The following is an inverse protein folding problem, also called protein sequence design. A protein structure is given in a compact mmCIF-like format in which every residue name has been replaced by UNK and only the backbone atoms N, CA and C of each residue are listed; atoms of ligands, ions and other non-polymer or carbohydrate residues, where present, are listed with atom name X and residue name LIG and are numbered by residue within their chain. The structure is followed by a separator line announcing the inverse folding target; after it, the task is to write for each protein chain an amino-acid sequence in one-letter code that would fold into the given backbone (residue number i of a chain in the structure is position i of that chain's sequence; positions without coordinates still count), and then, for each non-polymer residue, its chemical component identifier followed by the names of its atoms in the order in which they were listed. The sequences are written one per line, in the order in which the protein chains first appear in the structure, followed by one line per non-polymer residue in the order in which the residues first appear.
data_IF_607895930501
#
_entry.id   IF_607895930501
#
_cell.length_a   1.000
_cell.length_b   1.000
_cell.length_c   1.000
_cell.angle_alpha   90.00
_cell.angle_beta   90.00
_cell.angle_gamma   90.00
#
_symmetry.space_group_name_H-M   'P 1'
#
loop_
_entity.id
_entity.type
_entity.pdbx_description
1 polymer ?
#
# COMPACT_ATOMS: atom_id res chain seq x y z
N UNK A 1 31.73 -46.42 -2.52
CA UNK A 1 30.95 -45.42 -2.83
C UNK A 1 29.72 -45.95 -3.53
N UNK A 2 28.57 -46.12 -2.98
CA UNK A 2 27.32 -46.25 -3.53
C UNK A 2 26.88 -45.32 -4.25
N UNK A 3 26.76 -45.42 -5.95
CA UNK A 3 26.75 -44.48 -7.01
C UNK A 3 24.97 -43.79 -7.39
N UNK A 4 26.00 -42.57 -7.76
CA UNK A 4 24.13 -41.66 -7.60
C UNK A 4 23.37 -42.41 -8.66
N UNK A 5 23.82 -42.94 -9.72
CA UNK A 5 22.67 -43.94 -10.21
C UNK A 5 21.85 -44.97 -9.33
N UNK A 6 22.18 -45.53 -8.49
CA UNK A 6 21.48 -46.76 -7.53
C UNK A 6 21.06 -45.75 -6.73
N UNK A 7 20.70 -44.43 -6.52
CA UNK A 7 19.84 -43.95 -5.56
C UNK A 7 18.96 -43.32 -6.20
N UNK A 8 19.07 -42.65 -7.60
CA UNK A 8 17.82 -42.75 -8.78
C UNK A 8 16.95 -43.98 -9.21
N UNK A 9 17.68 -44.59 -9.37
CA UNK A 9 16.66 -46.17 -9.67
C UNK A 9 15.59 -46.53 -8.37
N UNK A 10 16.63 -45.85 -7.22
CA UNK A 10 15.17 -46.64 -5.66
C UNK A 10 14.10 -45.33 -6.14
N UNK A 11 14.64 -44.11 -5.27
CA UNK A 11 13.46 -42.84 -5.84
C UNK A 11 12.64 -43.33 -6.97
N UNK A 12 12.53 -43.70 -8.00
CA UNK A 12 11.96 -43.80 -9.34
C UNK A 12 11.14 -44.58 -8.99
N UNK A 13 11.43 -45.94 -8.30
CA UNK A 13 11.32 -47.22 -8.54
C UNK A 13 10.28 -46.81 -6.78
N UNK A 14 10.54 -46.48 -6.11
CA UNK A 14 9.69 -45.99 -4.40
C UNK A 14 8.12 -44.95 -5.42
N UNK A 15 8.81 -43.85 -6.23
CA UNK A 15 7.84 -43.31 -6.75
C UNK A 15 6.89 -43.94 -7.59
N UNK A 16 7.13 -44.53 -8.30
CA UNK A 16 5.80 -45.67 -8.98
C UNK A 16 5.14 -46.17 -8.23
N UNK A 17 6.08 -46.85 -7.04
CA UNK A 17 4.73 -47.42 -6.17
C UNK A 17 4.11 -46.56 -5.22
N UNK A 18 4.52 -45.28 -4.99
CA UNK A 18 3.57 -44.78 -4.16
C UNK A 18 2.39 -44.10 -4.83
N UNK A 19 2.63 -43.94 -6.42
CA UNK A 19 1.92 -43.01 -7.34
C UNK A 19 0.23 -44.36 -7.52
N UNK A 20 1.49 -45.66 -7.76
CA UNK A 20 0.42 -46.77 -7.86
C UNK A 20 -0.29 -46.88 -6.56
N UNK A 21 -0.09 -46.54 -5.22
CA UNK A 21 -0.66 -46.72 -3.87
C UNK A 21 -1.85 -45.63 -4.07
N UNK A 22 -1.76 -44.25 -4.18
CA UNK A 22 -2.34 -42.90 -4.77
C UNK A 22 -4.02 -42.85 -5.45
N UNK A 23 -3.07 -43.81 -6.58
CA UNK A 23 -4.36 -43.95 -7.69
C UNK A 23 -5.22 -44.82 -7.46
N UNK A 24 -5.15 -45.95 -6.43
CA UNK A 24 -5.92 -47.00 -5.72
C UNK A 24 -6.62 -46.49 -4.86
N UNK A 25 -6.43 -45.65 -3.99
CA UNK A 25 -7.44 -44.54 -3.14
C UNK A 25 -7.90 -43.37 -3.43
N UNK A 26 -8.25 -43.11 -4.57
CA UNK A 26 -8.37 -41.77 -5.79
C UNK A 26 -9.24 -41.01 -4.58
N UNK A 27 -10.04 -41.40 -3.92
CA UNK A 27 -11.12 -40.29 -3.24
C UNK A 27 -10.44 -39.68 -2.31
N UNK A 28 -9.69 -40.54 -1.31
CA UNK A 28 -8.80 -40.01 -0.08
C UNK A 28 -7.62 -39.22 -0.53
N UNK A 29 -7.35 -39.62 -1.67
CA UNK A 29 -5.69 -39.19 -2.05
C UNK A 29 -6.40 -37.16 -2.59
N UNK A 30 -7.53 -37.43 -3.35
CA UNK A 30 -7.96 -36.03 -3.58
C UNK A 30 -8.11 -35.21 -2.39
N UNK A 31 -9.17 -35.67 -1.14
CA UNK A 31 -9.33 -34.79 0.08
C UNK A 31 -7.83 -34.04 0.32
N UNK A 32 -7.12 -35.07 0.34
CA UNK A 32 -5.75 -34.57 1.10
C UNK A 32 -4.81 -33.21 0.41
N UNK A 33 -5.08 -33.63 -1.34
CA UNK A 33 -4.68 -32.35 -2.32
C UNK A 33 -5.36 -31.52 -2.10
N UNK A 34 -6.47 -31.23 -1.92
CA UNK A 34 -7.65 -30.15 -1.84
C UNK A 34 -7.59 -29.92 -0.33
N UNK A 35 -7.37 -30.39 0.93
CA UNK A 35 -6.78 -29.51 1.85
C UNK A 35 -5.64 -28.89 1.83
N UNK A 36 -4.82 -29.62 1.60
CA UNK A 36 -3.41 -29.50 1.48
C UNK A 36 -3.14 -27.77 0.19
N UNK A 37 -3.75 -27.88 -0.52
CA UNK A 37 -3.99 -27.02 -2.08
C UNK A 37 -4.68 -25.57 -1.03
N UNK A 38 -5.88 -25.92 -0.48
CA UNK A 38 -6.29 -24.83 0.29
C UNK A 38 -5.62 -24.07 0.73
N UNK A 39 -4.90 -24.67 1.80
CA UNK A 39 -3.56 -24.12 3.10
C UNK A 39 -2.81 -23.39 2.31
N UNK A 40 -1.74 -23.74 1.14
CA UNK A 40 -1.03 -23.25 0.53
C UNK A 40 -1.95 -22.17 -0.58
N UNK A 41 -3.27 -22.07 -0.98
CA UNK A 41 -3.60 -21.26 -1.62
C UNK A 41 -3.96 -20.15 -0.70
N UNK A 42 -4.26 -20.20 0.37
CA UNK A 42 -4.87 -19.27 1.58
C UNK A 42 -3.33 -18.58 1.71
N UNK A 43 -2.65 -19.48 1.99
CA UNK A 43 -0.97 -18.42 2.61
C UNK A 43 -0.63 -17.73 1.41
N UNK A 44 -0.25 -18.13 0.38
CA UNK A 44 0.05 -17.38 -0.93
C UNK A 44 -0.86 -16.47 -1.51
N UNK A 45 -1.92 -16.16 -1.06
CA UNK A 45 -2.81 -15.22 -0.94
C UNK A 45 -2.69 -14.25 -0.25
N UNK A 46 -2.76 -14.39 1.30
CA UNK A 46 -2.16 -13.42 1.87
C UNK A 46 -1.02 -12.95 1.76
N UNK A 47 0.20 -13.48 1.38
CA UNK A 47 1.84 -13.09 0.69
C UNK A 47 1.17 -12.28 -0.46
N UNK A 48 0.58 -12.70 -1.27
CA UNK A 48 0.54 -12.16 -2.04
C UNK A 48 -0.12 -10.37 -2.10
N UNK A 49 -1.23 -10.75 -1.32
CA UNK A 49 -2.15 -9.18 -1.16
C UNK A 49 -1.26 -8.15 0.01
N UNK A 50 0.07 -9.23 0.82
CA UNK A 50 0.72 -8.11 1.83
C UNK A 50 1.93 -7.82 1.37
N UNK A 51 2.36 -8.79 -0.07
CA UNK A 51 3.08 -7.73 -0.66
C UNK A 51 2.66 -6.72 -2.21
N UNK A 52 1.45 -6.87 -2.31
CA UNK A 52 0.71 -5.78 -3.04
C UNK A 52 0.87 -4.54 -2.51
N UNK A 53 0.69 -4.48 -0.80
CA UNK A 53 0.10 -3.62 -0.10
C UNK A 53 1.21 -2.48 0.62
N UNK A 54 1.84 -3.84 1.46
CA UNK A 54 3.25 -3.16 1.99
C UNK A 54 4.96 -3.06 2.07
N UNK A 55 4.96 -4.12 0.43
CA UNK A 55 6.30 -4.44 0.46
C UNK A 55 6.41 -3.66 -1.30
N UNK A 56 5.47 -3.31 -2.23
CA UNK A 56 5.78 -2.56 -3.12
C UNK A 56 6.33 -1.33 -2.98
N UNK A 57 7.29 -1.11 -2.95
CA UNK A 57 7.52 0.85 -2.99
C UNK A 57 6.47 1.49 -3.71
N UNK A 58 6.13 2.48 -2.93
CA UNK A 58 5.19 3.44 -3.02
C UNK A 58 5.51 4.10 -4.85
N UNK A 59 5.08 4.15 -5.61
CA UNK A 59 5.70 4.80 -6.75
C UNK A 59 5.54 6.11 -6.79
N UNK A 60 6.59 7.33 -5.95
CA UNK A 60 6.31 7.86 -5.21
C UNK A 60 8.03 7.89 -5.17
N UNK A 61 8.76 9.04 -5.77
CA UNK A 61 10.12 9.87 -5.74
C UNK A 61 10.73 9.32 -4.32
N UNK A 62 11.87 8.47 -4.48
CA UNK A 62 12.44 8.89 -2.93
C UNK A 62 12.13 7.55 -2.09
N UNK A 63 11.05 6.73 -2.14
CA UNK A 63 10.04 6.24 -1.43
C UNK A 63 10.71 5.33 -0.47
N UNK A 64 11.82 5.19 -0.18
CA UNK A 64 12.63 4.60 1.42
C UNK A 64 12.94 5.91 1.76
N UNK A 65 12.59 6.66 1.16
CA UNK A 65 13.46 7.74 2.56
C UNK A 65 12.22 8.39 3.16
N UNK A 66 10.86 8.43 3.10
CA UNK A 66 10.07 8.57 3.51
C UNK A 66 9.64 8.02 4.62
N UNK A 67 10.19 8.82 5.96
CA UNK A 67 9.33 8.09 7.81
C UNK A 67 8.56 9.07 8.04
N UNK A 68 7.16 8.24 8.72
CA UNK A 68 6.64 8.40 9.57
C UNK A 68 6.90 9.32 11.01
N UNK A 69 6.36 10.35 11.27
CA UNK A 69 6.76 10.94 12.21
C UNK A 69 5.44 10.71 13.67
N UNK A 70 5.67 9.42 14.55
CA UNK A 70 5.32 9.34 15.26
C UNK A 70 5.34 9.30 16.62
N UNK A 71 4.35 10.13 17.62
CA UNK A 71 4.59 10.13 19.12
C UNK A 71 4.20 8.42 19.82
N UNK A 72 5.17 8.59 20.93
CA UNK A 72 4.35 7.10 22.06
C UNK A 72 3.95 7.87 23.09
N UNK A 73 2.68 7.72 23.29
CA UNK A 73 1.57 8.04 25.02
C UNK A 73 2.90 7.28 26.43
N UNK A 74 2.53 8.39 27.47
CA UNK A 74 2.84 7.52 28.47
C UNK A 74 3.10 5.65 29.08
N UNK A 75 1.99 5.36 27.89
CA UNK A 75 2.04 3.94 28.39
C UNK A 75 2.16 3.26 27.00
N UNK A 76 3.02 4.23 25.94
CA UNK A 76 4.20 3.47 25.08
C UNK A 76 3.08 2.81 23.71
N UNK A 77 2.12 3.84 23.76
CA UNK A 77 1.07 3.21 22.27
C UNK A 77 1.31 4.29 21.45
N UNK A 78 1.60 3.88 20.30
CA UNK A 78 1.97 4.91 19.41
C UNK A 78 0.91 5.41 18.31
N UNK A 79 0.85 6.87 18.47
CA UNK A 79 -0.18 7.62 17.74
C UNK A 79 0.82 8.92 16.70
N UNK A 80 0.38 8.46 15.33
CA UNK A 80 0.51 9.57 14.40
C UNK A 80 -0.26 10.56 14.33
N UNK A 81 -1.46 10.50 14.89
CA UNK A 81 -2.89 11.84 15.17
C UNK A 81 -2.23 12.68 15.57
N UNK A 82 -1.63 13.63 15.08
CA UNK A 82 -1.09 15.47 15.30
C UNK A 82 -2.57 16.38 15.10
N UNK A 83 -2.46 16.95 16.10
CA UNK A 83 -3.70 18.46 16.18
C UNK A 83 -2.39 19.03 15.27
N UNK A 84 -2.95 19.90 14.85
CA UNK A 84 -2.80 21.25 14.03
C UNK A 84 -1.33 22.27 14.03
N UNK A 85 -1.76 21.83 15.86
CA UNK A 85 -0.80 23.06 16.62
C UNK A 85 0.44 21.71 16.79
N UNK A 86 0.08 20.85 17.00
CA UNK A 86 1.47 20.06 17.46
C UNK A 86 2.48 19.69 15.75
N UNK A 87 2.02 19.66 14.69
CA UNK A 87 2.35 19.18 13.57
C UNK A 87 2.45 20.04 12.92
N UNK A 88 2.45 21.72 13.36
CA UNK A 88 3.45 22.97 13.17
C UNK A 88 4.72 22.97 14.32
N UNK A 89 4.63 22.76 15.08
CA UNK A 89 5.88 22.38 16.25
C UNK A 89 6.37 21.25 15.80
N UNK A 90 6.36 20.30 15.46
CA UNK A 90 6.81 19.01 14.98
C UNK A 90 7.51 19.77 13.37
N UNK A 91 6.67 20.06 12.28
CA UNK A 91 7.85 20.91 11.22
C UNK A 91 8.74 21.78 11.53
N UNK A 92 8.68 22.86 12.44
CA UNK A 92 9.38 23.54 13.06
C UNK A 92 10.78 23.06 13.88
N UNK A 93 10.68 22.02 14.37
CA UNK A 93 11.33 21.16 15.21
C UNK A 93 12.55 20.45 14.63
N UNK A 94 11.69 19.34 13.39
CA UNK A 94 12.32 18.28 12.55
C UNK A 94 13.13 18.62 11.33
N UNK A 95 13.80 19.79 11.35
CA UNK A 95 14.23 20.47 9.85
C UNK A 95 15.70 20.28 9.73
N UNK A 96 16.70 19.60 10.81
CA UNK A 96 17.76 19.15 11.56
C UNK A 96 17.91 18.59 10.55
N UNK A 97 17.31 17.49 10.56
CA UNK A 97 17.43 15.96 10.22
C UNK A 97 16.99 15.31 9.02
N UNK A 98 15.91 16.02 8.50
CA UNK A 98 14.59 15.90 7.23
C UNK A 98 14.96 16.95 6.16
N UNK A 99 14.61 16.16 5.14
CA UNK A 99 15.06 17.27 4.01
C UNK A 99 13.67 18.17 4.22
N UNK A 100 12.54 17.61 4.75
CA UNK A 100 10.90 18.33 4.85
C UNK A 100 10.42 17.53 5.53
N UNK A 101 8.89 18.16 6.13
CA UNK A 101 7.68 17.97 6.96
C UNK A 101 6.73 18.06 5.82
N UNK A 102 5.97 17.06 5.73
CA UNK A 102 4.61 17.44 4.96
C UNK A 102 3.63 16.58 6.26
N UNK A 103 2.34 17.42 6.01
CA UNK A 103 1.18 15.88 7.03
C UNK A 103 0.32 15.65 6.12
N UNK A 104 0.15 14.83 6.01
CA UNK A 104 -1.43 14.17 5.38
C UNK A 104 -2.31 13.44 6.59
N UNK A 105 -3.75 14.02 6.01
CA UNK A 105 -5.25 13.62 6.92
C UNK A 105 -6.11 13.45 5.99
N UNK A 106 -6.34 11.54 6.18
CA UNK A 106 -7.27 11.31 5.19
C UNK A 106 -8.99 11.58 5.63
N UNK A 107 -9.84 12.20 4.71
CA UNK A 107 -11.03 12.85 4.89
C UNK A 107 -12.10 12.42 3.86
N UNK A 108 -13.04 11.87 4.84
CA UNK A 108 -14.50 10.99 3.51
C UNK A 108 -15.08 12.64 3.58
N UNK A 109 -15.61 12.97 3.01
CA UNK A 109 -16.49 14.38 2.14
C UNK A 109 -17.50 13.85 1.21
N UNK A 110 -18.56 14.69 1.29
CA UNK A 110 -19.74 14.26 0.41
C UNK A 110 -19.47 15.59 -0.60
N UNK A 111 -19.13 15.09 -1.43
CA UNK A 111 -19.04 15.91 -2.89
C UNK A 111 -20.30 15.65 -3.93
N UNK A 112 -20.11 17.41 -4.46
CA UNK A 112 -21.54 16.79 -5.20
C UNK A 112 -20.64 17.65 -6.60
N UNK A 113 -21.21 16.70 -7.80
CA UNK A 113 -20.63 16.51 -9.01
C UNK A 113 -20.94 17.62 -9.75
N UNK A 114 -19.98 18.40 -10.91
CA UNK A 114 -20.60 19.31 -11.29
C UNK A 114 -21.36 18.87 -12.55
N UNK A 115 -22.94 19.93 -12.38
CA UNK A 115 -24.05 18.96 -12.97
C UNK A 115 -25.02 18.34 -11.87
N UNK A 116 -24.59 17.65 -10.99
CA UNK A 116 -25.59 16.46 -10.36
C UNK A 116 -26.07 17.49 -9.06
N UNK A 117 -26.30 16.91 -8.58
CA UNK A 117 -27.52 17.48 -7.41
C UNK A 117 -27.76 16.54 -6.03
N UNK A 118 -27.18 15.22 -6.45
CA UNK A 118 -26.88 14.29 -5.12
C UNK A 118 -25.47 14.40 -4.69
N UNK A 119 -25.22 14.29 -3.48
CA UNK A 119 -23.55 14.34 -2.87
C UNK A 119 -23.49 12.55 -2.73
N UNK A 120 -21.92 12.74 -3.51
CA UNK A 120 -21.31 11.10 -3.60
C UNK A 120 -20.56 11.03 -2.52
N UNK A 121 -20.40 10.06 -1.81
CA UNK A 121 -19.56 9.64 -0.65
C UNK A 121 -17.79 9.81 -1.27
N UNK A 122 -17.14 10.46 -0.84
CA UNK A 122 -15.49 10.56 -1.65
C UNK A 122 -14.77 10.52 -0.27
N UNK A 123 -13.38 9.30 -0.56
CA UNK A 123 -12.03 9.43 -0.09
C UNK A 123 -11.21 10.78 -0.70
N UNK A 124 -10.68 11.64 0.09
CA UNK A 124 -9.77 12.49 -0.28
C UNK A 124 -8.74 12.47 1.17
N UNK A 125 -7.43 13.17 0.55
CA UNK A 125 -6.61 13.64 1.64
C UNK A 125 -6.84 14.69 1.59
N UNK A 126 -6.26 15.38 2.61
CA UNK A 126 -5.77 16.91 3.19
C UNK A 126 -4.81 16.64 3.41
N UNK A 127 -3.21 17.65 2.90
CA UNK A 127 -1.85 17.99 2.74
C UNK A 127 -1.72 19.04 2.90
N UNK A 128 -0.69 19.36 3.81
CA UNK A 128 0.06 20.68 3.48
C UNK A 128 0.82 21.18 1.83
N UNK A 129 1.33 22.53 1.69
CA UNK A 129 1.71 22.32 0.48
C UNK A 129 3.03 21.44 0.22
N UNK A 130 3.74 21.85 1.31
CA UNK A 130 5.04 20.42 1.22
C UNK A 130 4.64 19.18 0.62
N UNK A 131 4.02 18.77 0.95
CA UNK A 131 3.54 17.08 0.39
C UNK A 131 3.97 17.21 -1.01
N UNK A 132 3.86 17.99 -1.80
CA UNK A 132 3.65 18.11 -3.56
C UNK A 132 5.27 18.39 -3.71
N UNK A 133 6.38 19.04 -2.88
CA UNK A 133 7.69 19.17 -3.47
C UNK A 133 8.06 17.89 -3.30
N UNK A 134 8.14 17.40 -1.63
CA UNK A 134 8.31 16.15 -1.36
C UNK A 134 7.90 14.88 -2.09
N UNK A 135 6.87 14.03 -2.38
CA UNK A 135 5.91 13.13 -2.78
C UNK A 135 6.32 13.42 -4.25
N UNK A 136 6.69 15.07 -5.23
CA UNK A 136 6.22 14.60 -6.33
C UNK A 136 5.17 13.99 -7.38
N UNK A 137 4.11 13.93 -6.89
CA UNK A 137 3.40 13.53 -7.60
C UNK A 137 3.79 13.64 -8.89
N UNK A 138 3.56 12.77 -10.17
CA UNK A 138 3.20 12.61 -11.56
C UNK A 138 1.62 13.36 -12.18
N UNK A 139 2.11 14.55 -12.42
CA UNK A 139 0.28 15.21 -12.52
C UNK A 139 0.05 14.96 -13.93
N UNK A 140 -0.92 13.65 -14.26
CA UNK A 140 -1.70 13.77 -15.77
C UNK A 140 -1.80 14.94 -16.35
N UNK A 141 -2.72 16.00 -15.73
CA UNK A 141 -3.52 17.19 -16.53
C UNK A 141 -3.16 18.36 -15.29
N UNK A 142 -3.19 19.69 -15.95
CA UNK A 142 -3.19 21.05 -15.43
C UNK A 142 -1.65 21.10 -14.48
N UNK A 143 -1.68 21.77 -13.85
CA UNK A 143 -0.43 22.18 -13.14
C UNK A 143 -1.22 22.26 -11.40
N UNK A 144 -0.02 22.27 -10.36
CA UNK A 144 -0.33 22.29 -8.95
C UNK A 144 -0.96 23.63 -8.56
N UNK A 145 -1.85 23.66 -7.48
CA UNK A 145 -2.36 24.78 -7.32
C UNK A 145 -1.74 25.67 -6.53
N UNK A 146 -0.57 25.62 -6.35
CA UNK A 146 0.35 25.83 -5.13
C UNK A 146 1.92 26.66 -5.97
N UNK A 147 2.14 26.56 -6.73
CA UNK A 147 3.32 27.29 -7.75
C UNK A 147 3.86 28.23 -6.99
N UNK A 148 5.16 28.38 -6.91
CA UNK A 148 5.38 30.20 -6.75
C UNK A 148 5.45 31.15 -7.51
N UNK A 149 4.92 30.88 -8.73
CA UNK A 149 4.70 31.83 -10.32
C UNK A 149 3.51 32.22 -10.03
N UNK A 150 2.39 31.85 -9.43
CA UNK A 150 1.19 32.59 -8.70
C UNK A 150 1.75 33.30 -7.63
N UNK A 151 1.88 34.75 -7.94
CA UNK A 151 2.14 35.68 -6.88
C UNK A 151 0.44 35.78 -6.51
N UNK A 152 -0.12 35.58 -5.37
CA UNK A 152 -1.64 36.40 -4.92
C UNK A 152 -2.10 34.65 -4.19
N UNK A 153 -2.53 34.72 -2.81
CA UNK A 153 -3.87 33.85 -2.35
C UNK A 153 -3.33 32.91 -2.15
N UNK A 154 -3.39 32.35 -1.02
CA UNK A 154 -3.30 30.90 -0.04
C UNK A 154 -5.31 30.05 -0.41
N UNK A 155 -5.66 30.35 -1.83
CA UNK A 155 -6.64 29.52 -2.10
C UNK A 155 -6.44 28.00 -1.96
N UNK A 156 -7.11 27.26 -1.38
CA UNK A 156 -7.32 26.03 -0.91
C UNK A 156 -7.83 25.30 -2.26
N UNK A 157 -6.55 24.79 -2.87
CA UNK A 157 -6.97 24.46 -4.25
C UNK A 157 -7.13 22.62 -4.14
N UNK A 158 -7.85 22.11 -5.17
CA UNK A 158 -8.15 20.43 -5.04
C UNK A 158 -7.26 19.95 -6.19
N UNK A 159 -6.84 18.89 -5.84
CA UNK A 159 -6.28 17.71 -6.89
C UNK A 159 -6.76 16.95 -7.03
N UNK A 160 -7.64 16.28 -8.12
CA UNK A 160 -8.42 15.19 -8.34
C UNK A 160 -7.25 14.00 -9.00
N UNK A 161 -7.52 12.81 -7.46
CA UNK A 161 -6.86 11.47 -8.35
C UNK A 161 -7.74 11.27 -9.88
N UNK A 162 -6.61 10.40 -10.58
CA UNK A 162 -7.53 9.80 -11.96
C UNK A 162 -8.94 8.76 -11.69
N UNK A 163 -8.93 8.56 -10.33
CA UNK A 163 -10.04 7.57 -10.24
C UNK A 163 -11.42 8.67 -9.08
N UNK A 164 -10.75 9.83 -8.63
CA UNK A 164 -11.50 10.85 -8.33
C UNK A 164 -12.26 11.64 -9.87
N UNK A 165 -11.35 11.87 -10.65
CA UNK A 165 -11.59 12.45 -12.11
C UNK A 165 -12.93 11.79 -12.45
N UNK A 166 -12.67 10.38 -12.87
CA UNK A 166 -13.89 9.56 -13.32
C UNK A 166 -15.08 9.42 -12.99
N UNK A 167 -15.10 9.26 -11.58
CA UNK A 167 -16.07 9.65 -11.17
C UNK A 167 -16.86 10.68 -10.73
N UNK A 168 -16.42 11.83 -10.76
CA UNK A 168 -16.69 13.23 -10.13
C UNK A 168 -16.49 14.10 -11.41
N UNK A 169 -16.22 13.93 -12.19
CA UNK A 169 -16.22 14.79 -13.44
C UNK A 169 -17.35 14.43 -14.68
#
# INVERSE_FOLDING_TARGET
MVTRATWLEQLTGEARTVVRGLRRDVWFTLGIIVTVATALAANAALVAFLNGYFWKPLPIARAADHVEIAGRDGVGRVNSAWGSAQAWRIKQGATAVLDGVYAVAERRAAVVPPGGNEPQPAMGAVVTREYFALVEPRLALGRLPFSPSRGGNDAAGIVLSDAGWRRLA
#
